data_IF_097065578702
#
_entry.id   IF_097065578702
#
_cell.length_a   1.000
_cell.length_b   1.000
_cell.length_c   1.000
_cell.angle_alpha   90.00
_cell.angle_beta   90.00
_cell.angle_gamma   90.00
#
_symmetry.space_group_name_H-M   'P 1'
#
loop_
_entity.id
_entity.type
_entity.pdbx_description
1 polymer ?
#
# COMPACT_ATOMS: atom_id res chain seq x y z
N UNK A 1 -14.91 -1.79 -2.73
CA UNK A 1 -15.78 -0.95 -2.79
C UNK A 1 -15.09 0.11 -3.67
N UNK A 2 -14.51 1.02 -3.25
CA UNK A 2 -13.68 2.47 -3.92
C UNK A 2 -13.11 2.14 -5.49
N UNK A 3 -12.65 0.83 -5.41
CA UNK A 3 -12.42 0.60 -7.35
C UNK A 3 -13.68 0.66 -7.96
N UNK A 4 -14.31 0.13 -7.51
CA UNK A 4 -15.40 -0.64 -8.29
C UNK A 4 -16.41 0.98 -8.32
N UNK A 5 -16.18 1.42 -7.63
CA UNK A 5 -17.45 3.50 -7.80
C UNK A 5 -16.18 3.85 -8.59
N UNK A 6 -14.86 4.32 -8.92
CA UNK A 6 -13.83 4.88 -9.32
C UNK A 6 -14.07 4.56 -10.88
N UNK A 7 -13.93 2.69 -11.06
CA UNK A 7 -13.60 2.08 -12.23
C UNK A 7 -15.06 2.31 -13.64
N UNK A 8 -16.06 2.34 -12.91
CA UNK A 8 -17.53 1.92 -13.83
C UNK A 8 -17.72 0.71 -13.97
N UNK A 9 -18.21 1.26 -15.61
CA UNK A 9 -18.83 -0.28 -16.38
C UNK A 9 -17.82 -0.92 -17.29
N UNK A 10 -17.22 0.56 -17.74
CA UNK A 10 -16.27 0.44 -19.00
C UNK A 10 -14.60 0.12 -18.23
N UNK A 11 -13.91 0.01 -17.19
CA UNK A 11 -12.85 0.15 -16.94
C UNK A 11 -11.94 -1.29 -17.13
N UNK A 12 -10.62 -0.88 -17.79
CA UNK A 12 -9.84 -2.01 -18.75
C UNK A 12 -9.42 -3.02 -17.45
N UNK A 13 -8.99 -2.25 -16.82
CA UNK A 13 -8.08 -3.06 -15.60
C UNK A 13 -8.90 -2.42 -13.81
N UNK A 14 -9.15 -3.54 -13.24
CA UNK A 14 -9.38 -3.43 -12.11
C UNK A 14 -8.96 -4.37 -10.90
N UNK A 15 -8.19 -3.75 -9.50
CA UNK A 15 -7.77 -4.64 -8.55
C UNK A 15 -8.59 -3.60 -7.66
N UNK A 16 -8.22 -5.08 -6.24
CA UNK A 16 -8.74 -4.90 -4.86
C UNK A 16 -7.95 -5.85 -3.88
N UNK A 17 -7.41 -5.53 -3.14
CA UNK A 17 -6.96 -6.13 -1.77
C UNK A 17 -7.98 -7.42 -1.55
N UNK A 18 -7.32 -8.95 -1.45
CA UNK A 18 -7.93 -9.98 -1.35
C UNK A 18 -7.20 -11.06 -0.53
N UNK A 19 -6.90 -10.70 0.58
CA UNK A 19 -6.25 -11.99 1.57
C UNK A 19 -4.90 -11.50 1.95
N UNK A 20 -4.15 -12.07 0.75
CA UNK A 20 -2.66 -12.40 0.43
C UNK A 20 -2.07 -11.89 -0.85
N UNK A 21 -3.46 -10.47 -1.27
CA UNK A 21 -2.85 -10.39 -3.21
C UNK A 21 -4.10 -9.82 -3.23
N UNK A 22 -3.52 -9.06 -4.83
CA UNK A 22 -4.76 -8.61 -5.30
C UNK A 22 -5.85 -9.35 -6.01
N UNK A 23 -6.77 -9.33 -6.49
CA UNK A 23 -7.62 -10.15 -7.26
C UNK A 23 -8.40 -8.71 -8.21
N UNK A 24 -9.16 -9.83 -8.82
CA UNK A 24 -9.85 -9.03 -10.24
C UNK A 24 -11.24 -9.50 -10.27
N UNK A 25 -12.23 -8.88 -10.95
CA UNK A 25 -13.61 -9.03 -11.42
C UNK A 25 -13.46 -10.81 -11.93
N UNK A 26 -14.60 -11.18 -11.49
CA UNK A 26 -14.72 -12.75 -11.93
C UNK A 26 -15.11 -12.48 -13.47
N UNK A 27 -14.18 -13.77 -14.32
CA UNK A 27 -14.20 -14.21 -15.54
C UNK A 27 -13.17 -13.21 -16.22
N UNK A 28 -12.73 -12.46 -15.33
CA UNK A 28 -11.22 -11.16 -16.29
C UNK A 28 -9.47 -12.32 -15.42
N UNK A 29 -8.81 -12.32 -16.22
CA UNK A 29 -7.33 -12.67 -16.22
C UNK A 29 -6.52 -11.63 -15.24
N UNK A 30 -5.62 -12.03 -14.17
CA UNK A 30 -4.64 -11.17 -13.44
C UNK A 30 -3.68 -11.15 -14.60
N UNK A 31 -3.35 -9.81 -14.35
CA UNK A 31 -2.37 -9.39 -15.45
C UNK A 31 -0.88 -10.01 -15.11
N UNK A 32 0.40 -10.93 -15.62
CA UNK A 32 1.57 -11.31 -15.28
C UNK A 32 1.63 -10.95 -14.40
N UNK A 33 2.56 -9.35 -14.28
CA UNK A 33 3.22 -8.12 -13.45
C UNK A 33 2.51 -8.32 -12.35
N UNK A 34 0.87 -8.38 -11.95
CA UNK A 34 0.19 -7.97 -11.02
C UNK A 34 0.36 -9.77 -9.99
N UNK A 35 0.94 -10.62 -10.72
CA UNK A 35 0.31 -12.07 -10.18
C UNK A 35 1.82 -12.05 -10.01
N UNK A 36 3.06 -11.77 -10.53
CA UNK A 36 4.11 -11.83 -9.88
C UNK A 36 4.91 -10.79 -8.36
N UNK A 37 3.40 -9.63 -8.46
CA UNK A 37 3.96 -8.80 -7.63
C UNK A 37 3.17 -9.87 -6.39
N UNK A 38 2.13 -10.52 -7.11
CA UNK A 38 1.08 -11.12 -5.75
C UNK A 38 1.94 -12.48 -4.92
N UNK A 39 2.47 -12.79 -5.67
CA UNK A 39 3.49 -14.16 -5.35
C UNK A 39 4.56 -13.10 -4.33
N UNK A 40 4.82 -12.01 -4.45
CA UNK A 40 6.31 -11.40 -3.98
C UNK A 40 5.61 -10.75 -2.58
N UNK A 41 3.91 -10.40 -2.70
CA UNK A 41 3.51 -10.41 -1.37
C UNK A 41 3.58 -11.15 -0.49
N UNK A 42 2.89 -12.05 -1.20
CA UNK A 42 2.69 -13.61 -0.39
C UNK A 42 3.97 -14.11 0.44
N UNK A 43 4.89 -14.52 -0.28
CA UNK A 43 6.21 -14.25 0.51
C UNK A 43 6.55 -13.30 1.88
N UNK A 44 6.85 -12.29 1.29
CA UNK A 44 6.75 -11.16 2.26
C UNK A 44 5.83 -11.71 3.92
N UNK A 45 4.41 -11.48 3.47
CA UNK A 45 2.96 -11.84 4.44
C UNK A 45 4.41 -13.34 4.84
N UNK A 46 4.19 -14.16 4.63
CA UNK A 46 4.75 -15.81 5.42
C UNK A 46 6.49 -15.54 5.86
N UNK A 47 7.08 -14.07 6.04
CA UNK A 47 8.26 -14.20 6.82
C UNK A 47 7.46 -13.22 7.46
N UNK A 48 8.05 -13.19 9.51
CA UNK A 48 8.15 -12.27 10.00
C UNK A 48 9.10 -10.82 9.80
N UNK A 49 8.43 -9.94 10.10
CA UNK A 49 9.16 -8.65 10.02
C UNK A 49 9.58 -8.04 11.52
N UNK A 50 10.91 -7.49 11.61
CA UNK A 50 11.19 -6.83 12.40
C UNK A 50 10.79 -5.33 12.58
N UNK A 51 10.75 -5.05 13.91
CA UNK A 51 10.15 -3.60 13.93
C UNK A 51 10.75 -2.56 12.77
N UNK A 52 10.18 -1.83 12.75
CA UNK A 52 10.23 -0.09 11.56
C UNK A 52 11.51 0.32 12.63
N UNK A 53 12.27 0.94 11.93
CA UNK A 53 13.03 1.76 12.60
C UNK A 53 12.39 3.55 12.62
N UNK A 54 12.66 3.93 14.06
CA UNK A 54 12.06 4.71 14.16
C UNK A 54 12.26 6.22 13.20
N UNK A 55 11.59 6.89 12.75
CA UNK A 55 12.20 8.02 12.23
C UNK A 55 12.72 9.35 13.44
N UNK A 56 13.64 10.09 13.05
CA UNK A 56 14.25 10.88 13.63
C UNK A 56 13.04 12.18 14.33
N UNK A 57 12.10 12.48 13.52
CA UNK A 57 10.85 13.56 13.37
C UNK A 57 10.11 12.58 14.31
N UNK A 58 9.80 10.87 14.49
CA UNK A 58 8.57 10.59 14.92
C UNK A 58 9.22 9.87 16.27
N UNK A 59 10.34 10.59 16.99
CA UNK A 59 11.26 9.97 18.30
C UNK A 59 10.10 10.32 19.34
N UNK A 60 9.56 11.88 18.77
CA UNK A 60 8.80 12.38 20.07
C UNK A 60 7.46 11.73 20.43
N UNK A 61 6.64 10.75 18.79
CA UNK A 61 5.73 9.97 19.53
C UNK A 61 6.20 8.81 19.54
N UNK A 62 7.11 8.13 20.32
CA UNK A 62 7.60 6.90 20.77
C UNK A 62 6.65 7.06 22.17
N UNK A 63 5.89 7.74 22.70
CA UNK A 63 5.39 7.28 23.99
C UNK A 63 4.83 6.94 23.90
N UNK A 64 4.38 5.67 25.10
CA UNK A 64 3.59 4.94 25.30
C UNK A 64 1.89 5.30 25.40
N UNK A 65 1.34 5.15 24.58
CA UNK A 65 -0.55 5.85 24.50
C UNK A 65 -1.11 4.42 25.33
N UNK A 66 -2.06 4.52 25.97
CA UNK A 66 -2.73 3.66 26.34
C UNK A 66 -4.09 3.67 25.25
N UNK A 67 -4.81 3.11 24.72
CA UNK A 67 -6.43 2.85 24.36
C UNK A 67 -7.62 2.32 25.08
N UNK A 68 -8.66 3.05 25.05
CA UNK A 68 -9.26 2.25 26.01
C UNK A 68 -10.08 0.82 26.05
N UNK A 69 -9.28 0.46 24.91
CA UNK A 69 -9.35 -1.30 24.31
C UNK A 69 -8.34 -2.35 25.18
N UNK A 70 -7.38 -1.57 25.78
CA UNK A 70 -6.06 -2.13 26.52
C UNK A 70 -4.91 -2.28 25.83
N UNK A 71 -5.22 -1.85 24.50
CA UNK A 71 -3.79 -1.58 23.74
C UNK A 71 -3.03 -0.69 23.46
N UNK A 72 -2.33 -0.37 23.02
CA UNK A 72 -1.11 0.63 23.10
C UNK A 72 -0.49 0.87 22.20
N UNK A 73 0.00 2.08 21.69
CA UNK A 73 0.27 2.65 20.35
C UNK A 73 2.05 3.41 21.25
N UNK A 74 2.90 3.86 20.24
CA UNK A 74 4.26 4.56 20.43
C UNK A 74 4.84 3.44 20.87
N UNK A 75 4.78 1.94 21.12
CA UNK A 75 5.64 0.56 21.03
C UNK A 75 6.21 -0.53 20.41
N UNK A 76 5.12 -0.08 19.19
CA UNK A 76 4.96 -1.66 18.27
C UNK A 76 5.72 -1.17 16.82
N UNK A 77 5.37 -0.22 16.16
CA UNK A 77 6.35 0.21 14.92
C UNK A 77 6.16 -1.11 13.81
N UNK A 78 4.89 -1.52 13.98
CA UNK A 78 4.68 -2.35 12.87
C UNK A 78 5.30 -3.63 12.72
N UNK A 79 6.16 -4.20 13.84
CA UNK A 79 6.39 -5.33 14.07
C UNK A 79 5.63 -6.53 13.26
N UNK A 80 6.05 -7.57 12.92
CA UNK A 80 5.10 -8.57 12.10
C UNK A 80 5.36 -10.06 12.14
N UNK A 81 4.32 -11.07 13.26
CA UNK A 81 5.15 -12.19 13.30
C UNK A 81 4.77 -12.81 11.43
N UNK A 82 4.71 -14.04 11.39
CA UNK A 82 5.13 -15.04 10.21
C UNK A 82 3.32 -14.96 9.64
N UNK A 83 3.10 -15.05 8.54
CA UNK A 83 1.57 -15.26 8.27
C UNK A 83 0.39 -14.34 8.52
N UNK A 84 1.48 -13.09 8.92
CA UNK A 84 -0.27 -12.01 9.59
C UNK A 84 -0.51 -11.08 8.60
N UNK A 85 -0.82 -11.84 7.57
CA UNK A 85 -1.92 -10.79 6.73
C UNK A 85 -2.62 -9.71 6.98
N UNK A 86 -3.01 -9.39 8.24
CA UNK A 86 -4.52 -8.40 8.79
C UNK A 86 -3.20 -7.61 9.17
N UNK A 87 -2.18 -7.58 10.02
CA UNK A 87 -1.05 -6.84 9.92
C UNK A 87 -0.43 -6.11 9.33
N UNK A 88 0.12 -6.99 8.31
CA UNK A 88 0.32 -6.30 6.84
C UNK A 88 -0.25 -5.06 6.20
N UNK A 89 -1.41 -5.50 6.08
CA UNK A 89 -2.41 -4.45 6.09
C UNK A 89 -2.82 -3.22 6.17
N UNK A 90 -2.83 -3.43 8.41
CA UNK A 90 -2.25 -2.38 8.71
C UNK A 90 -0.98 -1.72 9.06
N UNK A 91 0.20 -1.53 7.84
CA UNK A 91 1.01 -1.13 7.82
C UNK A 91 1.49 -0.69 6.85
N UNK A 92 2.81 -0.11 6.84
CA UNK A 92 3.21 0.97 5.73
C UNK A 92 3.56 -0.46 4.21
N UNK A 93 3.83 -1.45 4.59
CA UNK A 93 3.39 -2.45 3.79
C UNK A 93 2.57 -2.34 2.51
N UNK A 94 1.57 -2.24 2.98
CA UNK A 94 0.24 -2.68 2.47
C UNK A 94 0.63 -0.91 0.95
N UNK A 95 0.49 -0.01 1.52
CA UNK A 95 0.41 1.34 0.55
C UNK A 95 1.60 0.93 0.09
N UNK A 96 2.91 0.63 0.06
CA UNK A 96 3.79 0.03 -1.32
C UNK A 96 3.85 -0.71 -2.18
N UNK A 97 2.13 -1.67 -1.30
CA UNK A 97 2.23 -2.90 -2.40
C UNK A 97 1.42 -2.42 -3.34
N UNK A 98 -0.14 -1.35 -2.79
CA UNK A 98 -0.45 -0.73 -3.99
C UNK A 98 -0.04 0.08 -5.04
N UNK A 99 0.88 1.16 -4.33
CA UNK A 99 1.79 1.64 -5.37
C UNK A 99 2.65 0.73 -6.05
N UNK A 100 2.75 -0.07 -5.84
CA UNK A 100 3.97 -1.60 -6.84
C UNK A 100 2.74 -2.04 -7.85
N UNK A 101 1.40 -2.13 -7.44
CA UNK A 101 0.58 -3.06 -8.42
C UNK A 101 -0.10 -1.67 -9.25
N UNK A 102 0.20 -0.64 -9.15
CA UNK A 102 -0.43 0.69 -10.08
C UNK A 102 0.95 0.06 -11.09
N UNK A 103 2.07 0.36 -10.43
CA UNK A 103 3.58 0.63 -11.16
C UNK A 103 3.14 -0.81 -11.95
N UNK A 104 3.03 -1.77 -11.68
CA UNK A 104 2.78 -2.87 -12.45
C UNK A 104 2.01 -3.35 -13.67
N UNK A 105 0.92 -2.03 -13.30
CA UNK A 105 -0.30 -2.51 -14.49
C UNK A 105 0.11 -0.66 -15.19
N UNK A 106 0.84 0.17 -15.17
CA UNK A 106 0.93 0.93 -15.95
C UNK A 106 2.36 0.67 -17.00
N UNK A 107 2.93 -0.25 -16.15
CA UNK A 107 4.35 -0.46 -17.27
C UNK A 107 3.81 -1.91 -17.90
N UNK A 108 2.79 -2.99 -17.80
CA UNK A 108 2.68 -4.04 -18.53
C UNK A 108 1.11 -3.69 -19.55
N UNK A 109 0.88 -2.34 -19.48
CA UNK A 109 -0.39 -1.68 -20.43
C UNK A 109 0.38 -0.47 -21.05
N UNK A 110 1.50 -0.08 -21.29
CA UNK A 110 1.99 1.03 -21.54
C UNK A 110 1.51 2.44 -21.24
N UNK A 111 1.13 2.70 -20.13
CA UNK A 111 0.20 3.65 -19.84
C UNK A 111 1.04 5.20 -19.84
N UNK A 112 0.55 5.99 -20.35
CA UNK A 112 1.04 7.46 -20.54
C UNK A 112 1.85 7.35 -22.12
N UNK A 113 2.00 5.74 -22.66
CA UNK A 113 3.04 5.92 -24.29
C UNK A 113 2.25 6.23 -25.02
N UNK A 114 0.93 6.50 -24.98
CA UNK A 114 0.35 6.78 -26.18
C UNK A 114 0.45 8.10 -26.50
N UNK A 115 -0.92 8.36 -27.80
CA UNK A 115 -1.07 9.78 -27.72
C UNK A 115 -2.12 10.26 -26.86
N UNK A 116 -3.12 9.14 -26.57
CA UNK A 116 -4.27 9.32 -25.50
C UNK A 116 -4.05 9.53 -24.30
N UNK A 117 -4.64 10.24 -23.67
CA UNK A 117 -4.48 10.57 -21.79
C UNK A 117 -5.35 8.97 -21.26
N UNK A 118 -4.67 8.59 -20.43
CA UNK A 118 -4.82 7.45 -19.86
C UNK A 118 -5.21 7.43 -18.44
N UNK A 119 -6.18 7.12 -17.68
CA UNK A 119 -6.70 6.86 -16.08
C UNK A 119 -6.21 6.39 -15.45
N UNK A 120 -5.20 6.45 -14.21
CA UNK A 120 -5.13 5.70 -13.16
C UNK A 120 -5.74 6.07 -12.07
N UNK A 121 -6.79 5.29 -10.91
CA UNK A 121 -7.13 5.87 -9.99
C UNK A 121 -6.30 4.80 -8.61
N UNK A 122 -5.39 5.34 -7.77
CA UNK A 122 -4.84 4.77 -6.72
C UNK A 122 -5.46 5.22 -5.57
N UNK A 123 -6.26 3.80 -4.67
CA UNK A 123 -6.55 4.37 -3.30
C UNK A 123 -5.72 3.72 -2.35
N UNK A 124 -4.64 4.05 -1.89
CA UNK A 124 -4.47 3.95 -1.01
C UNK A 124 -4.59 4.49 0.80
N UNK A 125 -4.50 3.30 1.28
CA UNK A 125 -5.68 2.77 2.32
C UNK A 125 -4.88 2.00 4.02
N UNK A 126 -3.70 2.42 3.83
CA UNK A 126 -2.79 1.70 5.02
C UNK A 126 -2.89 2.84 6.16
N UNK A 127 -3.40 4.03 5.98
CA UNK A 127 -3.55 5.22 7.14
C UNK A 127 -4.65 4.89 8.01
N UNK A 128 -5.59 4.58 6.92
CA UNK A 128 -7.15 4.09 7.49
C UNK A 128 -7.01 2.90 8.35
N UNK A 129 -6.51 1.87 8.22
CA UNK A 129 -6.33 0.67 8.61
C UNK A 129 -5.55 0.97 9.91
N UNK A 130 -4.46 1.59 9.91
CA UNK A 130 -3.65 2.07 10.76
C UNK A 130 -4.08 2.86 11.56
N UNK A 131 -5.24 3.88 10.97
CA UNK A 131 -5.74 4.82 12.65
C UNK A 131 -6.61 4.11 13.41
N UNK A 132 -7.71 3.10 12.75
CA UNK A 132 -8.46 2.30 13.68
C UNK A 132 -7.70 1.39 14.37
N UNK A 133 -6.07 0.88 13.94
CA UNK A 133 -5.81 -0.09 14.96
C UNK A 133 -4.80 0.44 16.19
N UNK A 134 -4.30 1.23 15.72
CA UNK A 134 -3.40 2.73 16.30
C UNK A 134 -3.50 3.84 17.00
N UNK A 135 -4.37 4.59 16.29
CA UNK A 135 -5.11 5.97 16.82
C UNK A 135 -4.00 6.39 15.25
N UNK A 136 -4.02 7.94 15.63
CA UNK A 136 -3.93 8.90 15.27
C UNK A 136 -2.80 9.93 15.65
N UNK A 137 -1.87 9.67 16.95
CA UNK A 137 -0.77 10.43 17.55
C UNK A 137 0.31 9.71 18.21
N UNK A 138 0.20 8.56 17.38
CA UNK A 138 1.50 7.81 17.95
C UNK A 138 2.45 7.71 16.83
N UNK A 139 3.22 6.73 17.44
CA UNK A 139 4.85 6.15 16.71
C UNK A 139 4.18 5.83 15.59
N UNK A 140 3.09 4.93 15.48
CA UNK A 140 2.56 3.74 14.17
C UNK A 140 2.62 4.46 13.12
N UNK A 141 1.56 5.96 13.40
CA UNK A 141 0.96 6.82 12.05
C UNK A 141 2.19 8.13 12.22
N UNK A 142 3.33 8.26 12.56
CA UNK A 142 4.07 9.07 12.56
C UNK A 142 5.03 8.25 11.32
N UNK A 143 5.35 6.74 11.88
CA UNK A 143 6.02 6.24 10.70
C UNK A 143 5.31 5.54 9.42
N UNK A 144 3.83 5.64 9.41
CA UNK A 144 2.92 5.70 8.27
C UNK A 144 3.12 6.72 7.29
N UNK A 145 3.30 7.91 7.80
CA UNK A 145 2.97 8.98 6.88
C UNK A 145 4.73 9.56 6.23
N UNK A 146 5.70 8.94 7.41
CA UNK A 146 7.23 9.26 6.66
C UNK A 146 7.11 8.06 5.36
N UNK A 147 6.49 6.76 5.66
CA UNK A 147 6.84 5.69 4.82
C UNK A 147 5.68 6.32 3.24
N UNK A 148 4.78 6.53 4.04
CA UNK A 148 3.86 6.41 2.80
C UNK A 148 4.19 7.98 1.89
N UNK A 149 5.21 9.22 2.69
CA UNK A 149 5.77 10.18 1.79
C UNK A 149 6.93 9.65 0.92
N UNK A 150 8.08 8.57 1.68
CA UNK A 150 8.89 8.03 0.87
C UNK A 150 8.35 7.35 -0.51
N UNK A 151 7.49 6.15 -0.49
CA UNK A 151 6.52 5.62 -1.13
C UNK A 151 5.85 6.64 -2.54
N UNK A 152 5.70 7.67 -2.54
CA UNK A 152 5.04 8.59 -2.93
C UNK A 152 6.20 9.16 -3.92
N UNK A 153 7.03 9.87 -3.25
CA UNK A 153 8.76 10.09 -4.08
C UNK A 153 8.88 9.29 -5.02
N UNK A 154 9.28 7.42 -4.49
CA UNK A 154 9.52 6.35 -5.51
C UNK A 154 9.06 6.04 -6.53
N UNK A 155 7.72 6.12 -5.91
CA UNK A 155 6.37 6.57 -7.71
C UNK A 155 6.69 7.34 -8.61
N UNK A 156 6.50 8.29 -7.91
CA UNK A 156 6.82 9.81 -8.96
C UNK A 156 8.79 9.58 -9.82
N UNK A 157 9.24 9.00 -8.94
CA UNK A 157 10.23 8.85 -9.81
C UNK A 157 10.54 7.94 -10.79
N UNK A 158 9.42 6.74 -10.70
CA UNK A 158 9.68 5.95 -11.76
C UNK A 158 8.97 6.63 -12.98
N UNK A 159 7.75 7.03 -12.52
CA UNK A 159 6.72 7.46 -14.01
C UNK A 159 8.11 8.52 -14.73
N UNK A 160 8.46 9.71 -13.77
CA UNK A 160 10.05 10.51 -14.63
C UNK A 160 10.97 9.60 -15.11
N UNK A 161 11.00 8.65 -14.58
CA UNK A 161 12.50 7.96 -15.06
C UNK A 161 11.83 7.09 -16.68
N UNK A 162 10.58 6.92 -16.59
CA UNK A 162 9.80 6.30 -18.20
C UNK A 162 9.24 7.47 -19.13
N UNK A 163 9.20 8.67 -18.33
CA UNK A 163 9.36 10.23 -19.17
C UNK A 163 7.65 10.08 -19.66
N UNK A 164 6.99 9.32 -18.76
CA UNK A 164 5.56 9.42 -18.39
C UNK A 164 5.26 11.25 -18.29
N UNK A 165 4.42 11.86 -18.81
CA UNK A 165 3.73 12.97 -18.73
C UNK A 165 2.51 12.78 -17.69
N UNK A 166 1.81 13.01 -16.99
CA UNK A 166 1.09 13.05 -15.81
C UNK A 166 0.91 14.41 -14.77
N UNK A 167 -0.32 14.64 -14.45
CA UNK A 167 -1.18 16.20 -13.85
C UNK A 167 -1.92 15.52 -12.90
#
# INVERSE_FOLDING_TARGET
>A
RAALMMGGKTVDEIYWWKGKGFDTLAGRKTLPSVAALNAAIAAQIDKARPAYATPAQCVAHSAKIMHGDGKSVGDYAFQRPEGAASIYRASPDFDHSILGAATAVINEMDLGQGEATDVISVGLSATDYIGHAFGTEGLEMCIQMSELDRSLGEFFDVLDGEGIDYV
#
